data_IF_570002858741
#
_entry.id   IF_570002858741
#
_cell.length_a   1.000
_cell.length_b   1.000
_cell.length_c   1.000
_cell.angle_alpha   90.00
_cell.angle_beta   90.00
_cell.angle_gamma   90.00
#
_symmetry.space_group_name_H-M   'P 1'
#
loop_
_entity.id
_entity.type
_entity.pdbx_description
1 polymer ?
#
# COMPACT_ATOMS: atom_id res chain seq x y z
N UNK A 1 23.55 -17.81 25.89
CA UNK A 1 23.52 -16.89 24.33
C UNK A 1 24.77 -15.74 24.99
N UNK A 2 25.71 -16.36 23.79
CA UNK A 2 26.29 -15.05 23.88
C UNK A 2 26.09 -13.47 23.39
N UNK A 3 26.39 -12.29 24.20
CA UNK A 3 26.52 -10.96 24.48
C UNK A 3 25.82 -10.67 22.88
N UNK A 4 26.58 -11.64 21.44
CA UNK A 4 26.34 -10.43 20.19
C UNK A 4 25.20 -11.36 19.78
N UNK A 5 24.61 -12.87 20.50
CA UNK A 5 23.33 -12.97 19.88
C UNK A 5 22.41 -12.43 20.71
N UNK A 6 22.44 -11.83 21.46
CA UNK A 6 21.33 -10.97 22.32
C UNK A 6 21.13 -9.28 21.33
N UNK A 7 22.68 -8.70 21.22
CA UNK A 7 22.28 -7.84 20.49
C UNK A 7 21.92 -7.81 18.84
N UNK A 8 22.23 -9.05 18.30
CA UNK A 8 21.04 -9.56 17.41
C UNK A 8 20.15 -9.13 16.99
N UNK A 9 19.58 -10.04 18.02
CA UNK A 9 17.97 -10.14 18.48
C UNK A 9 17.75 -8.79 19.20
N UNK A 10 17.95 -8.10 19.62
CA UNK A 10 17.57 -6.86 19.89
C UNK A 10 17.56 -5.89 18.58
N UNK A 11 18.76 -5.77 17.76
CA UNK A 11 18.37 -5.18 16.49
C UNK A 11 17.50 -5.48 15.27
N UNK A 12 17.14 -6.84 15.36
CA UNK A 12 16.49 -7.23 14.77
C UNK A 12 14.31 -6.91 15.15
N UNK A 13 14.75 -7.39 16.61
CA UNK A 13 13.12 -6.71 17.00
C UNK A 13 12.56 -5.24 16.90
N UNK A 14 13.91 -4.11 17.01
CA UNK A 14 14.03 -2.88 16.95
C UNK A 14 13.57 -2.45 15.25
N UNK A 15 14.56 -3.55 14.50
CA UNK A 15 13.75 -3.08 12.83
C UNK A 15 12.69 -3.29 12.55
N UNK A 16 11.73 -4.93 13.25
CA UNK A 16 10.69 -4.75 12.78
C UNK A 16 9.53 -3.70 13.43
N UNK A 17 9.78 -3.39 14.51
CA UNK A 17 9.06 -2.44 15.62
C UNK A 17 9.30 -1.38 14.28
N UNK A 18 10.16 -0.68 14.17
CA UNK A 18 10.49 0.49 13.02
C UNK A 18 9.61 0.06 11.39
N UNK A 19 9.65 -1.10 10.60
CA UNK A 19 8.88 -1.36 10.16
C UNK A 19 7.35 -1.55 10.31
N UNK A 20 6.60 -2.00 11.40
CA UNK A 20 5.27 -1.94 11.67
C UNK A 20 5.43 -0.27 11.79
N UNK A 21 5.78 0.70 12.44
CA UNK A 21 5.54 1.98 12.60
C UNK A 21 5.02 2.89 10.85
N UNK A 22 6.45 2.08 10.03
CA UNK A 22 6.27 2.68 8.68
C UNK A 22 4.99 2.26 8.02
N UNK A 23 5.15 1.25 8.26
CA UNK A 23 3.26 1.00 7.97
C UNK A 23 2.41 1.15 7.87
N UNK A 24 2.24 1.48 9.60
CA UNK A 24 1.02 2.29 10.44
C UNK A 24 1.12 3.39 9.70
N UNK A 25 2.09 3.99 9.50
CA UNK A 25 1.90 5.58 8.99
C UNK A 25 2.07 5.58 7.42
N UNK A 26 2.15 5.02 6.97
CA UNK A 26 1.46 4.64 5.84
C UNK A 26 0.05 4.44 5.30
N UNK A 27 -0.27 3.57 6.31
CA UNK A 27 -1.77 3.83 6.50
C UNK A 27 -2.48 5.11 7.00
N UNK A 28 -1.91 5.98 7.68
CA UNK A 28 -2.22 7.12 8.16
C UNK A 28 -2.68 8.08 7.13
N UNK A 29 -4.00 8.59 6.86
CA UNK A 29 -4.09 9.40 5.93
C UNK A 29 -3.76 11.29 6.66
N UNK A 30 -2.72 11.65 5.91
CA UNK A 30 -1.83 12.65 6.44
C UNK A 30 -2.71 13.87 5.44
N UNK A 31 -3.83 13.65 4.90
CA UNK A 31 -4.47 14.66 4.08
C UNK A 31 -3.51 15.00 2.60
N UNK A 32 -2.13 14.41 2.42
CA UNK A 32 -1.80 14.48 1.07
C UNK A 32 -2.54 12.77 0.38
N UNK A 33 -2.44 13.32 -1.18
CA UNK A 33 -2.75 12.38 -2.08
C UNK A 33 -1.47 10.90 -1.36
N UNK A 34 -1.59 9.82 -1.80
CA UNK A 34 -0.61 8.94 -1.15
C UNK A 34 -1.47 7.17 -1.86
N UNK A 35 -0.59 6.82 -3.24
CA UNK A 35 -0.76 5.80 -3.63
C UNK A 35 -1.37 4.36 -2.75
N UNK A 36 -0.21 3.88 -1.90
CA UNK A 36 -0.69 3.48 -0.34
C UNK A 36 -1.84 3.21 -0.19
N UNK A 37 -2.80 4.55 0.26
CA UNK A 37 -4.02 4.62 0.64
C UNK A 37 -5.24 3.22 -0.05
N UNK A 38 -4.87 3.17 -1.50
CA UNK A 38 -5.47 2.66 -2.73
C UNK A 38 -5.25 1.14 -2.90
N UNK A 39 -3.85 0.42 -2.01
CA UNK A 39 -3.51 -0.81 -2.37
C UNK A 39 -4.88 -1.30 -1.19
N UNK A 40 -5.38 -1.19 -0.21
CA UNK A 40 -6.65 -1.53 0.94
C UNK A 40 -7.85 -2.10 0.13
N UNK A 41 -7.89 -1.21 -1.32
CA UNK A 41 -9.12 -1.37 -1.99
C UNK A 41 -8.95 -2.95 -3.14
N UNK A 42 -9.39 -4.00 -2.82
CA UNK A 42 -9.73 -4.80 -3.76
C UNK A 42 -10.71 -4.44 -4.74
N UNK A 43 -10.08 -4.98 -6.44
CA UNK A 43 -11.38 -4.72 -7.70
C UNK A 43 -11.62 -6.22 -7.88
N UNK A 44 -12.79 -6.53 -8.03
CA UNK A 44 -12.94 -7.70 -8.78
C UNK A 44 -12.86 -8.42 -10.37
N UNK A 45 -11.54 -8.40 -10.69
CA UNK A 45 -11.56 -9.02 -11.42
C UNK A 45 -11.28 -10.45 -12.45
N UNK A 46 -12.39 -10.96 -13.25
CA UNK A 46 -13.01 -12.02 -13.78
C UNK A 46 -13.09 -13.19 -12.74
N UNK A 47 -13.66 -12.65 -11.54
CA UNK A 47 -14.54 -13.34 -10.36
C UNK A 47 -13.21 -14.01 -9.11
N UNK A 48 -12.15 -12.81 -9.21
CA UNK A 48 -11.40 -13.06 -8.50
C UNK A 48 -10.75 -11.36 -7.74
N UNK A 49 -10.34 -11.20 -6.68
CA UNK A 49 -10.13 -9.84 -5.64
C UNK A 49 -8.74 -9.55 -5.72
N UNK A 50 -8.84 -9.06 -6.92
CA UNK A 50 -7.01 -8.10 -6.59
C UNK A 50 -6.91 -7.05 -6.31
N UNK A 51 -6.13 -6.61 -5.87
CA UNK A 51 -5.29 -5.10 -5.43
C UNK A 51 -5.71 -4.16 -6.44
N UNK A 52 -6.35 -3.06 -6.46
CA UNK A 52 -6.32 -2.28 -7.25
C UNK A 52 -4.77 -1.98 -7.90
N UNK A 53 -3.53 -1.87 -7.49
CA UNK A 53 -2.39 -2.00 -7.85
C UNK A 53 -2.23 -2.88 -8.88
N UNK A 54 -2.83 -3.54 -9.45
CA UNK A 54 -2.45 -4.89 -10.51
C UNK A 54 -3.52 -4.43 -11.33
N UNK A 55 -4.58 -3.87 -11.12
CA UNK A 55 -5.09 -3.34 -12.55
C UNK A 55 -5.43 -2.10 -12.94
N UNK A 56 -4.50 -1.59 -12.37
CA UNK A 56 -4.60 -0.25 -12.60
C UNK A 56 -3.30 0.75 -12.10
N UNK A 57 -2.50 1.64 -12.83
CA UNK A 57 -1.83 2.37 -12.89
C UNK A 57 -1.96 3.68 -11.89
N UNK A 58 -1.21 3.83 -10.56
CA UNK A 58 -1.42 4.65 -9.35
C UNK A 58 -0.88 5.31 -9.82
N UNK A 59 -1.00 7.24 -9.95
CA UNK A 59 -0.28 8.06 -10.13
C UNK A 59 -0.43 9.26 -9.60
N UNK A 60 0.20 10.59 -8.95
CA UNK A 60 0.12 11.28 -8.19
C UNK A 60 0.00 12.30 -9.04
N UNK A 61 -1.38 12.71 -9.41
CA UNK A 61 -1.34 14.14 -9.99
C UNK A 61 -1.30 14.97 -9.58
N UNK A 62 -1.93 15.53 -8.42
CA UNK A 62 -1.54 16.50 -7.28
C UNK A 62 -1.27 16.06 -5.69
N UNK A 63 -1.56 17.00 -4.92
CA UNK A 63 -1.63 16.86 -3.66
C UNK A 63 -2.76 16.21 -3.29
N UNK A 64 -4.09 16.36 -3.66
CA UNK A 64 -4.94 16.18 -3.82
C UNK A 64 -6.17 14.84 -4.49
N UNK A 65 -5.05 15.22 -5.65
CA UNK A 65 -5.77 13.95 -6.51
C UNK A 65 -5.07 12.84 -6.72
N UNK A 66 -5.23 11.60 -6.56
CA UNK A 66 -4.85 10.31 -7.51
C UNK A 66 -5.47 9.75 -8.86
N UNK A 67 -4.73 10.15 -9.79
CA UNK A 67 -4.90 9.29 -11.07
C UNK A 67 -4.85 7.78 -11.18
N UNK A 68 -6.09 7.35 -11.44
CA UNK A 68 -6.04 5.78 -11.25
C UNK A 68 -5.99 5.01 -12.81
N UNK A 69 -5.28 4.87 -13.78
CA UNK A 69 -5.00 4.75 -14.86
C UNK A 69 -5.39 3.06 -15.17
N UNK A 70 -6.70 2.71 -15.31
CA UNK A 70 -6.98 1.35 -15.69
C UNK A 70 -5.87 0.58 -16.91
N UNK A 71 -5.76 -0.70 -16.71
CA UNK A 71 -5.00 -0.96 -18.15
C UNK A 71 -5.93 -1.18 -18.64
N UNK A 72 -7.29 -1.87 -18.77
CA UNK A 72 -8.84 -2.27 -19.53
C UNK A 72 -9.69 -1.48 -19.19
N UNK A 73 -10.24 -0.62 -20.40
CA UNK A 73 -10.90 0.31 -20.74
C UNK A 73 -12.54 -0.21 -19.98
N UNK A 74 -12.28 -1.49 -20.09
CA UNK A 74 -14.13 -1.97 -18.99
C UNK A 74 -13.92 -2.40 -18.05
N UNK A 75 -12.71 -1.97 -16.72
CA UNK A 75 -12.48 -1.93 -15.46
C UNK A 75 -12.66 -0.50 -14.86
N UNK A 76 -12.55 0.75 -15.76
CA UNK A 76 -13.50 1.73 -15.11
C UNK A 76 -14.42 1.82 -13.93
N UNK A 77 -15.21 1.15 -14.14
CA UNK A 77 -16.74 0.79 -13.97
C UNK A 77 -16.84 0.18 -12.41
N UNK A 78 -16.00 -0.88 -12.05
CA UNK A 78 -15.56 -1.68 -11.19
C UNK A 78 -14.53 -1.24 -10.13
N UNK A 79 -13.80 -0.10 -10.47
CA UNK A 79 -13.02 0.65 -9.77
C UNK A 79 -13.45 2.09 -9.77
N UNK A 80 -14.27 2.10 -10.09
CA UNK A 80 -15.22 3.41 -9.69
C UNK A 80 -16.24 3.11 -8.25
N UNK A 81 -16.54 1.67 -7.99
CA UNK A 81 -17.56 1.20 -6.92
C UNK A 81 -16.68 1.08 -6.21
#
# INVERSE_FOLDING_TARGET
MELSEIKKNADQKMHQSLEALKHNLAKIRTGRANPQLLDTVQVEYYGSMLPLSQVANLSLLDARTIGVAPWEKGMGAKIEK
#
